data_IF_269812667739
#
_entry.id   IF_269812667739
#
_cell.length_a   1.000
_cell.length_b   1.000
_cell.length_c   1.000
_cell.angle_alpha   90.00
_cell.angle_beta   90.00
_cell.angle_gamma   90.00
#
_symmetry.space_group_name_H-M   'P 1'
#
loop_
_entity.id
_entity.type
_entity.pdbx_description
1 polymer ?
#
# COMPACT_ATOMS: atom_id res chain seq x y z
N UNK A 1 1.54 -12.55 -3.49
CA UNK A 1 2.12 -11.76 -2.55
C UNK A 1 3.33 -10.70 -2.88
N UNK A 2 3.30 -9.62 -2.27
CA UNK A 2 4.44 -8.80 -2.20
C UNK A 2 4.75 -8.10 -1.15
N UNK A 3 6.27 -7.91 -0.66
CA UNK A 3 6.92 -7.30 0.48
C UNK A 3 6.09 -5.80 0.54
N UNK A 4 5.52 -5.23 1.23
CA UNK A 4 5.43 -3.89 1.70
C UNK A 4 6.88 -3.11 2.49
N UNK A 5 7.48 -2.07 1.80
CA UNK A 5 8.53 -1.68 2.35
C UNK A 5 8.32 -0.34 2.42
N UNK A 6 7.87 0.55 4.10
CA UNK A 6 7.74 1.91 3.90
C UNK A 6 8.67 2.82 3.12
N UNK A 7 8.56 3.62 2.64
CA UNK A 7 8.64 4.66 1.62
C UNK A 7 8.49 3.97 -0.27
N UNK A 8 8.83 2.71 -0.12
CA UNK A 8 8.75 2.16 -1.25
C UNK A 8 8.00 2.05 -2.18
N UNK A 9 7.42 2.42 -3.41
CA UNK A 9 5.66 2.29 -3.60
C UNK A 9 5.75 0.79 -4.68
N UNK A 10 4.54 0.63 -4.39
CA UNK A 10 4.53 -0.61 -5.73
C UNK A 10 3.85 -0.11 -6.60
N UNK A 11 4.27 -0.98 -7.70
CA UNK A 11 3.30 -0.68 -9.20
C UNK A 11 2.76 -1.56 -9.47
N UNK A 12 1.29 -1.73 -9.91
CA UNK A 12 0.41 -2.71 -10.19
C UNK A 12 -0.43 -2.19 -10.72
N UNK A 13 -1.10 -2.95 -12.09
CA UNK A 13 -2.52 -2.73 -12.94
C UNK A 13 -3.64 -3.34 -12.16
N UNK A 14 -3.50 -3.96 -11.04
CA UNK A 14 -4.91 -4.55 -10.24
C UNK A 14 -4.98 -3.63 -9.38
N UNK A 15 -6.09 -3.16 -8.57
CA UNK A 15 -6.57 -2.75 -7.99
C UNK A 15 -6.36 -3.33 -6.48
N UNK A 16 -6.25 -4.73 -6.49
CA UNK A 16 -5.89 -5.21 -5.36
C UNK A 16 -4.35 -6.37 -5.00
N UNK A 17 -3.57 -6.05 -4.07
CA UNK A 17 -2.54 -6.75 -3.70
C UNK A 17 -2.71 -7.37 -2.57
N UNK A 18 -2.07 -8.83 -2.36
CA UNK A 18 -2.07 -9.34 -1.28
C UNK A 18 -0.12 -8.87 -0.65
N UNK A 19 -0.12 -8.79 0.76
CA UNK A 19 0.78 -8.51 1.18
C UNK A 19 1.44 -9.73 2.16
N UNK A 20 2.65 -9.71 2.08
CA UNK A 20 3.58 -10.78 3.01
C UNK A 20 2.58 -10.32 4.21
N UNK A 21 2.77 -11.20 5.25
CA UNK A 21 2.66 -10.83 6.86
C UNK A 21 3.91 -10.45 7.50
N UNK A 22 4.82 -10.88 6.82
CA UNK A 22 6.28 -10.51 7.74
C UNK A 22 6.73 -8.51 7.81
N UNK A 23 5.44 -7.56 8.03
CA UNK A 23 5.15 -6.80 8.27
C UNK A 23 4.95 -6.48 9.70
N UNK A 24 6.21 -5.58 10.43
CA UNK A 24 6.15 -5.66 11.99
C UNK A 24 5.08 -5.21 12.41
N UNK A 25 4.07 -5.35 13.71
CA UNK A 25 3.53 -4.84 14.16
C UNK A 25 3.53 -3.02 14.53
N UNK A 26 2.54 -2.58 14.19
CA UNK A 26 2.75 -1.15 14.07
C UNK A 26 1.38 0.15 13.11
N UNK A 27 1.78 1.12 13.42
CA UNK A 27 0.82 2.25 12.27
C UNK A 27 1.20 2.32 11.11
N UNK A 28 0.72 2.26 10.37
CA UNK A 28 1.16 2.69 8.75
C UNK A 28 0.48 3.45 8.10
N UNK A 29 0.58 4.10 7.14
CA UNK A 29 -0.03 4.76 6.65
C UNK A 29 0.24 4.58 4.88
N UNK A 30 -0.73 4.45 4.76
CA UNK A 30 -1.02 4.39 3.35
C UNK A 30 -1.61 4.77 2.07
N UNK A 31 -0.92 4.88 0.87
CA UNK A 31 -1.49 6.40 -0.45
C UNK A 31 -1.54 5.26 -1.53
N UNK A 32 -2.76 5.58 -2.09
CA UNK A 32 -2.66 5.04 -3.60
C UNK A 32 -2.86 6.20 -4.24
N UNK A 33 -1.87 6.10 -5.06
CA UNK A 33 -2.14 6.88 -6.97
C UNK A 33 -2.32 5.83 -7.97
N UNK A 34 -3.57 6.52 -9.08
CA UNK A 34 -4.05 5.60 -10.05
C UNK A 34 -3.29 6.45 -10.70
N UNK A 35 -2.86 5.96 -12.12
CA UNK A 35 -2.39 6.64 -13.01
C UNK A 35 -3.09 6.05 -14.45
N UNK A 36 -3.71 6.73 -14.90
CA UNK A 36 -4.05 6.42 -16.17
C UNK A 36 -3.90 6.27 -17.50
N UNK A 37 -4.73 6.09 -18.43
CA UNK A 37 -3.38 5.74 -20.07
C UNK A 37 -2.84 6.86 -20.39
N UNK A 38 -3.25 8.26 -20.36
CA UNK A 38 -1.87 9.47 -20.67
C UNK A 38 -1.43 9.76 -19.68
N UNK A 39 -1.22 8.84 -18.66
CA UNK A 39 0.18 8.90 -17.85
C UNK A 39 -0.37 9.93 -16.49
N UNK A 40 -1.93 10.64 -16.35
CA UNK A 40 -2.24 11.41 -15.38
C UNK A 40 -2.26 10.68 -14.48
N UNK A 41 -2.10 11.63 -13.11
CA UNK A 41 -2.44 11.12 -11.56
C UNK A 41 -3.17 11.50 -11.22
N UNK A 42 -4.33 10.67 -10.20
CA UNK A 42 -5.04 10.98 -9.32
C UNK A 42 -4.32 11.77 -8.00
N UNK A 43 -5.50 12.52 -6.85
CA UNK A 43 -4.79 12.61 -6.24
C UNK A 43 -4.77 11.63 -5.36
N UNK A 44 -3.95 11.47 -4.03
CA UNK A 44 -3.71 10.68 -3.37
C UNK A 44 -5.01 10.37 -2.58
N UNK A 45 -5.05 9.04 -2.52
CA UNK A 45 -5.79 8.64 -1.44
C UNK A 45 -5.20 7.76 -0.24
N UNK A 46 -5.28 8.35 0.84
CA UNK A 46 -4.71 8.24 2.22
C UNK A 46 -5.62 7.16 3.13
N UNK A 47 -4.84 6.36 3.88
CA UNK A 47 -5.21 5.19 4.67
C UNK A 47 -4.15 4.94 6.07
N UNK A 48 -5.28 4.97 6.94
CA UNK A 48 -4.03 4.61 8.13
C UNK A 48 -4.43 3.35 8.79
N UNK A 49 -3.61 2.51 8.95
CA UNK A 49 -3.98 0.97 9.56
C UNK A 49 -3.12 0.87 10.85
N UNK A 50 -3.41 0.09 11.54
CA UNK A 50 -2.94 -0.81 12.91
C UNK A 50 -2.53 -1.80 12.38
N UNK A 51 -1.64 -2.95 12.75
CA UNK A 51 -0.88 -4.37 12.46
C UNK A 51 -0.66 -4.39 14.07
N UNK A 52 -1.47 -5.41 14.71
CA UNK A 52 -1.13 -6.19 16.18
C UNK A 52 -1.14 -7.07 15.76
N UNK A 53 -0.12 -7.44 17.02
CA UNK A 53 0.23 -8.73 17.13
C UNK A 53 -1.12 -8.99 18.05
N UNK A 54 -2.09 -10.40 17.42
CA UNK A 54 -2.69 -11.17 18.31
C UNK A 54 -1.89 -11.63 19.05
N UNK A 55 -2.62 -11.10 20.72
CA UNK A 55 -1.49 -12.21 21.73
C UNK A 55 -2.35 -13.28 22.03
#
# INVERSE_FOLDING_TARGET
MVKLVPGKPIQTKTAQIVVDPGIPPGRYRLTLVVIDDSGSESRPAVRTIEISRRL
#
